data_IF_027843504124
#
_entry.id   IF_027843504124
#
_cell.length_a   1.000
_cell.length_b   1.000
_cell.length_c   1.000
_cell.angle_alpha   90.00
_cell.angle_beta   90.00
_cell.angle_gamma   90.00
#
_symmetry.space_group_name_H-M   'P 1'
#
loop_
_entity.id
_entity.type
_entity.pdbx_description
1 polymer ?
#
# COMPACT_ATOMS: atom_id res chain seq x y z
N UNK A 1 -16.56 9.49 36.45
CA UNK A 1 -16.93 8.92 35.91
C UNK A 1 -16.15 8.31 34.54
N UNK A 2 -14.73 7.41 34.81
CA UNK A 2 -15.37 6.13 34.11
C UNK A 2 -15.20 5.76 33.12
N UNK A 3 -13.26 5.57 32.42
CA UNK A 3 -13.16 5.03 31.00
C UNK A 3 -13.41 5.72 29.75
N UNK A 4 -12.83 5.86 28.58
CA UNK A 4 -12.00 4.71 28.26
C UNK A 4 -10.11 5.40 27.90
N UNK A 5 -9.62 4.76 28.09
CA UNK A 5 -8.08 5.04 27.61
C UNK A 5 -8.81 4.71 26.46
N UNK A 6 -8.70 5.09 25.53
CA UNK A 6 -8.32 4.52 23.81
C UNK A 6 -6.97 4.44 23.67
N UNK A 7 -6.72 3.34 24.23
CA UNK A 7 -5.40 2.82 23.37
C UNK A 7 -5.09 2.95 21.97
N UNK A 8 -4.61 3.48 21.44
CA UNK A 8 -4.29 3.94 20.22
C UNK A 8 -3.16 2.72 19.94
N UNK A 9 -4.20 1.91 18.49
CA UNK A 9 -3.00 0.75 18.43
C UNK A 9 -1.98 0.90 17.74
N UNK A 10 -0.61 0.16 17.85
CA UNK A 10 0.80 0.79 17.74
C UNK A 10 0.20 0.73 15.42
N UNK A 11 1.38 2.10 15.20
CA UNK A 11 1.02 1.99 13.38
C UNK A 11 0.83 0.47 12.58
N UNK A 12 1.78 -0.35 13.40
CA UNK A 12 1.48 -1.45 12.75
C UNK A 12 0.24 -2.52 12.71
N UNK A 13 -0.24 -2.23 13.93
CA UNK A 13 -1.39 -3.17 14.41
C UNK A 13 -2.52 -2.10 13.70
N UNK A 14 -2.45 -0.84 12.91
CA UNK A 14 -3.63 -0.58 12.47
C UNK A 14 -3.48 -0.40 10.66
N UNK A 15 -2.04 -1.02 10.30
CA UNK A 15 -1.34 -0.95 8.72
C UNK A 15 -2.34 -2.22 8.60
N UNK A 16 -1.82 -3.11 9.46
CA UNK A 16 -2.42 -4.40 9.52
C UNK A 16 -4.06 -4.59 9.57
N UNK A 17 -4.75 -3.70 10.24
CA UNK A 17 -6.52 -3.85 9.95
C UNK A 17 -6.63 -2.91 8.75
N UNK A 18 -6.20 -2.13 7.85
CA UNK A 18 -6.21 -1.87 6.82
C UNK A 18 -6.02 -2.72 5.76
N UNK A 19 -4.81 -3.63 5.61
CA UNK A 19 -4.68 -4.78 4.85
C UNK A 19 -6.15 -5.32 4.87
N UNK A 20 -6.41 -6.00 6.50
CA UNK A 20 -7.42 -7.04 6.54
C UNK A 20 -8.99 -5.85 5.80
N UNK A 21 -8.79 -5.04 5.60
CA UNK A 21 -9.91 -4.13 5.43
C UNK A 21 -9.85 -4.42 3.70
N UNK A 22 -8.91 -4.76 3.51
CA UNK A 22 -8.29 -4.73 1.70
C UNK A 22 -8.69 -6.35 1.35
N UNK A 23 -9.31 -7.66 2.73
CA UNK A 23 -9.43 -8.74 2.35
C UNK A 23 -8.11 -9.49 2.03
N UNK A 24 -6.84 -8.90 3.21
CA UNK A 24 -5.54 -9.54 3.15
C UNK A 24 -5.84 -10.54 4.58
N UNK A 25 -5.37 -11.42 4.32
CA UNK A 25 -5.30 -12.17 5.78
C UNK A 25 -4.09 -12.90 6.01
N UNK A 26 -3.60 -13.56 7.29
CA UNK A 26 -1.78 -13.75 7.71
C UNK A 26 -1.78 -14.62 6.76
N UNK A 27 -0.33 -15.36 6.80
CA UNK A 27 -0.08 -16.01 6.02
C UNK A 27 -1.00 -16.57 4.25
N UNK A 28 -1.86 -15.49 3.64
CA UNK A 28 -2.02 -15.45 2.48
C UNK A 28 -1.08 -15.99 1.36
N UNK A 29 -1.72 -16.57 0.86
CA UNK A 29 -0.99 -17.76 -0.77
C UNK A 29 -1.89 -17.95 -1.67
N UNK A 30 -2.41 -17.20 -2.75
CA UNK A 30 -2.96 -16.96 -4.08
C UNK A 30 -1.94 -17.82 -4.94
N UNK A 31 -3.44 -18.43 -5.55
CA UNK A 31 -2.86 -18.81 -7.42
C UNK A 31 -2.70 -17.27 -8.18
N UNK A 32 -1.42 -17.63 -9.01
CA UNK A 32 -1.33 -16.53 -9.16
C UNK A 32 -0.65 -16.54 -10.81
N UNK A 33 -1.48 -17.83 -11.39
CA UNK A 33 -1.27 -18.05 -12.72
C UNK A 33 -1.90 -17.10 -13.15
N UNK A 34 -3.22 -16.81 -13.29
CA UNK A 34 -3.80 -15.95 -14.27
C UNK A 34 -2.96 -14.52 -14.22
N UNK A 35 -2.18 -14.02 -13.21
CA UNK A 35 -1.35 -12.84 -13.21
C UNK A 35 -0.44 -13.16 -14.07
N UNK A 36 0.16 -14.35 -14.14
CA UNK A 36 1.52 -14.72 -15.09
C UNK A 36 0.87 -14.90 -16.56
N UNK A 37 -0.24 -15.72 -16.77
CA UNK A 37 -0.62 -15.83 -17.90
C UNK A 37 -0.87 -14.36 -18.68
N UNK A 38 -1.34 -13.43 -17.91
CA UNK A 38 -1.27 -11.64 -18.73
C UNK A 38 -0.36 -10.74 -18.40
N UNK A 39 0.87 -11.55 -18.17
CA UNK A 39 1.98 -10.94 -17.95
C UNK A 39 3.26 -11.36 -18.84
N UNK A 40 3.21 -10.74 -19.93
CA UNK A 40 4.50 -10.92 -20.92
C UNK A 40 6.00 -10.78 -20.63
N UNK A 41 6.30 -10.15 -19.26
CA UNK A 41 7.42 -9.83 -18.68
C UNK A 41 7.36 -10.98 -17.67
N UNK A 42 6.51 -12.01 -17.40
CA UNK A 42 6.21 -13.05 -16.21
C UNK A 42 7.72 -13.88 -16.20
N UNK A 43 8.22 -13.73 -17.18
CA UNK A 43 10.04 -14.45 -17.01
C UNK A 43 10.86 -13.87 -16.24
N UNK A 44 10.55 -12.73 -15.99
CA UNK A 44 11.20 -11.41 -14.56
C UNK A 44 10.91 -11.35 -13.42
N UNK A 45 9.82 -12.43 -13.22
CA UNK A 45 8.99 -12.97 -11.96
C UNK A 45 10.13 -13.60 -11.52
N UNK A 46 10.96 -12.62 -10.30
CA UNK A 46 12.02 -13.71 -9.40
C UNK A 46 11.53 -13.79 -8.49
N UNK A 47 11.84 -15.05 -7.28
CA UNK A 47 11.18 -15.45 -6.21
C UNK A 47 10.36 -14.55 -5.18
N UNK A 48 11.50 -13.43 -4.95
CA UNK A 48 10.77 -12.05 -3.88
C UNK A 48 9.30 -11.70 -4.43
N UNK A 49 9.40 -11.11 -6.08
CA UNK A 49 7.86 -11.01 -6.50
C UNK A 49 6.81 -11.70 -6.88
N UNK A 50 7.20 -12.96 -6.94
CA UNK A 50 6.59 -14.39 -6.87
C UNK A 50 5.42 -14.37 -5.59
N UNK A 51 6.44 -14.43 -4.55
CA UNK A 51 5.98 -14.43 -3.14
C UNK A 51 5.27 -12.93 -2.78
N UNK A 52 5.43 -12.28 -2.86
CA UNK A 52 4.67 -10.99 -2.75
C UNK A 52 3.10 -10.83 -3.87
N UNK A 53 3.51 -11.43 -4.85
CA UNK A 53 2.00 -11.23 -4.97
C UNK A 53 1.25 -12.47 -4.95
N UNK A 54 1.78 -13.42 -4.76
CA UNK A 54 0.91 -14.87 -3.92
C UNK A 54 0.40 -13.65 -2.17
N UNK A 55 1.22 -13.48 -2.28
CA UNK A 55 0.64 -12.69 -0.28
C UNK A 55 -0.47 -12.13 -0.81
N UNK A 56 0.10 -10.24 -1.82
CA UNK A 56 -1.10 -9.42 -2.04
C UNK A 56 -1.70 -9.65 -2.99
N UNK A 57 -1.87 -10.07 -4.21
CA UNK A 57 -2.26 -10.68 -5.23
C UNK A 57 -3.87 -10.34 -5.24
N UNK A 58 -5.10 -9.47 -5.47
CA UNK A 58 -6.12 -9.74 -5.42
C UNK A 58 -6.81 -9.08 -4.47
N UNK A 59 -5.77 -8.63 -3.43
CA UNK A 59 -6.41 -7.46 -2.32
C UNK A 59 -7.72 -6.71 -3.34
N UNK A 60 -8.53 -5.78 -2.10
CA UNK A 60 -9.02 -4.85 -2.88
C UNK A 60 -8.26 -3.47 -2.61
N UNK A 61 -8.06 -3.30 -4.22
CA UNK A 61 -7.47 -1.86 -4.70
C UNK A 61 -7.75 -0.90 -4.45
N UNK A 62 -9.12 -0.23 -3.71
CA UNK A 62 -9.05 0.97 -3.02
C UNK A 62 -9.82 0.40 -1.65
N UNK A 63 -9.00 1.10 -0.44
CA UNK A 63 -9.74 1.13 0.81
C UNK A 63 -10.04 2.19 1.33
N UNK A 64 -11.03 2.44 2.13
CA UNK A 64 -11.29 4.00 2.58
C UNK A 64 -11.33 3.60 4.00
N UNK A 65 -10.40 5.34 4.49
CA UNK A 65 -10.23 5.20 6.31
C UNK A 65 -10.38 6.78 6.27
N UNK A 66 -10.29 7.23 7.51
CA UNK A 66 -10.60 8.35 8.60
C UNK A 66 -9.38 8.37 9.20
N UNK A 67 -8.84 9.51 9.62
CA UNK A 67 -7.92 9.83 10.52
C UNK A 67 -8.34 11.08 10.99
N UNK A 68 -7.84 11.53 12.39
CA UNK A 68 -7.94 12.99 13.07
C UNK A 68 -7.57 13.99 12.36
N UNK A 69 -8.21 14.84 12.12
CA UNK A 69 -7.48 16.12 11.38
C UNK A 69 -7.55 17.44 12.67
N UNK A 70 -6.29 18.04 12.73
CA UNK A 70 -5.83 19.29 13.11
C UNK A 70 -6.77 20.59 12.28
N UNK A 71 -8.21 20.83 12.88
CA UNK A 71 -8.66 21.93 12.53
C UNK A 71 -8.04 23.21 13.36
N UNK A 72 -7.32 24.32 12.92
CA UNK A 72 -6.24 25.58 13.54
C UNK A 72 -7.30 26.04 15.02
N UNK A 73 -6.58 25.15 16.03
CA UNK A 73 -7.36 25.90 16.98
C UNK A 73 -7.92 24.77 17.96
N UNK A 74 -8.14 23.60 18.13
CA UNK A 74 -8.21 22.84 19.53
C UNK A 74 -9.07 21.82 19.62
N UNK A 75 -9.82 21.43 18.35
CA UNK A 75 -10.52 20.36 18.61
C UNK A 75 -10.11 19.13 17.56
N UNK A 76 -9.61 17.96 17.75
CA UNK A 76 -9.56 16.61 16.90
C UNK A 76 -10.99 16.35 16.25
N UNK A 77 -11.09 16.75 15.17
CA UNK A 77 -12.11 15.80 13.85
C UNK A 77 -12.08 14.73 13.07
N UNK A 78 -12.67 14.13 12.80
CA UNK A 78 -12.73 12.94 11.84
C UNK A 78 -12.65 14.03 10.72
N UNK A 79 -11.42 13.36 9.90
CA UNK A 79 -11.13 13.76 8.39
C UNK A 79 -12.84 13.30 7.65
N UNK A 80 -13.42 13.54 6.18
CA UNK A 80 -13.85 12.64 5.48
C UNK A 80 -13.24 11.57 5.41
N UNK A 81 -13.72 10.58 4.71
CA UNK A 81 -13.30 9.43 3.95
C UNK A 81 -11.96 9.36 3.27
N UNK A 82 -10.91 8.89 3.43
CA UNK A 82 -10.16 8.76 2.32
C UNK A 82 -9.53 7.56 1.68
N UNK A 83 -9.29 7.62 0.36
CA UNK A 83 -8.66 6.30 -0.31
C UNK A 83 -7.06 5.97 0.24
N UNK A 84 -6.71 4.66 0.39
CA UNK A 84 -5.47 4.24 -0.04
C UNK A 84 -5.44 2.65 -1.05
N UNK A 85 -4.53 3.43 -2.19
CA UNK A 85 -4.39 2.14 -2.91
C UNK A 85 -3.64 1.26 -2.89
N UNK A 86 -3.49 -0.27 -3.66
CA UNK A 86 -3.23 -1.11 -3.85
C UNK A 86 -3.61 -1.77 -5.02
N UNK A 87 -2.92 -1.02 -6.10
CA UNK A 87 -3.00 -1.53 -7.53
C UNK A 87 -2.21 -2.33 -8.08
N UNK A 88 -1.74 -3.67 -7.67
CA UNK A 88 -0.96 -4.27 -8.35
C UNK A 88 -1.23 -5.34 -9.39
N UNK A 89 -0.81 -4.62 -10.77
CA UNK A 89 -1.21 -5.38 -12.55
C UNK A 89 -0.56 -5.86 -12.55
N UNK A 90 -0.53 -6.63 -13.62
CA UNK A 90 0.48 -7.35 -14.41
C UNK A 90 0.90 -6.44 -15.71
N UNK A 91 1.84 -6.55 -15.88
CA UNK A 91 2.51 -5.16 -16.84
C UNK A 91 2.48 -3.89 -16.78
N UNK A 92 2.47 -3.99 -15.32
CA UNK A 92 2.33 -2.53 -14.40
C UNK A 92 2.98 -1.21 -14.85
N UNK A 93 4.87 -1.69 -15.35
CA UNK A 93 5.14 -1.00 -16.26
C UNK A 93 4.74 -0.15 -17.65
N UNK A 94 4.02 -1.04 -18.19
CA UNK A 94 3.48 -0.38 -19.93
C UNK A 94 2.61 0.06 -19.49
N UNK A 95 1.61 -0.54 -18.54
CA UNK A 95 0.22 -0.14 -18.86
C UNK A 95 0.02 0.84 -17.55
N UNK A 96 0.98 1.36 -16.76
CA UNK A 96 1.25 2.45 -15.93
C UNK A 96 1.45 3.79 -16.84
N UNK A 97 2.46 2.92 -17.65
CA UNK A 97 3.25 4.18 -18.20
C UNK A 97 4.61 4.80 -17.25
N UNK A 98 5.21 3.98 -16.64
CA UNK A 98 5.78 4.71 -15.68
C UNK A 98 7.21 4.57 -16.08
N UNK A 99 7.83 4.37 -17.11
CA UNK A 99 8.91 3.77 -17.54
C UNK A 99 10.33 4.71 -16.94
N UNK A 100 9.80 5.99 -16.71
CA UNK A 100 10.81 7.23 -16.07
C UNK A 100 11.23 6.76 -14.73
N UNK A 101 10.11 6.53 -14.20
CA UNK A 101 9.95 6.21 -12.63
C UNK A 101 11.02 5.00 -12.36
N UNK A 102 10.52 3.85 -12.99
CA UNK A 102 11.22 2.61 -12.90
C UNK A 102 12.41 2.76 -13.12
N UNK A 103 12.97 3.56 -14.15
CA UNK A 103 14.61 3.77 -14.38
C UNK A 103 15.42 4.40 -13.31
N UNK A 104 14.78 5.49 -12.56
CA UNK A 104 15.11 5.80 -11.34
C UNK A 104 15.04 4.90 -10.79
N UNK A 105 13.92 4.19 -10.56
CA UNK A 105 14.60 3.13 -8.98
C UNK A 105 15.26 2.08 -9.50
N UNK A 106 15.72 1.67 -10.87
CA UNK A 106 16.38 0.40 -10.81
C UNK A 106 17.85 1.42 -10.59
N UNK A 107 18.03 2.69 -10.87
CA UNK A 107 19.41 3.04 -10.64
C UNK A 107 19.65 3.72 -9.20
N UNK A 108 18.38 3.80 -8.63
CA UNK A 108 18.79 3.87 -7.43
C UNK A 108 18.88 2.79 -6.09
N UNK A 109 18.48 1.17 -6.47
CA UNK A 109 18.38 -0.08 -5.97
C UNK A 109 19.55 -0.70 -6.38
N UNK A 110 20.20 -0.75 -7.51
CA UNK A 110 21.25 -1.43 -8.10
C UNK A 110 21.10 -3.15 -8.05
N UNK A 111 19.91 -3.33 -8.43
CA UNK A 111 19.81 -4.49 -8.68
C UNK A 111 18.52 -4.46 -9.66
N UNK A 112 18.11 -5.69 -10.06
CA UNK A 112 16.90 -5.77 -10.90
C UNK A 112 15.84 -5.33 -10.01
N UNK A 113 14.79 -4.78 -10.69
CA UNK A 113 13.63 -4.76 -9.71
C UNK A 113 12.21 -4.93 -10.97
N UNK A 114 10.73 -5.48 -10.39
CA UNK A 114 9.78 -5.93 -11.21
C UNK A 114 9.02 -4.95 -10.67
N UNK A 115 8.49 -4.18 -11.22
CA UNK A 115 7.41 -2.89 -11.00
C UNK A 115 5.94 -3.64 -10.97
N UNK A 116 5.66 -3.81 -9.48
CA UNK A 116 4.62 -4.48 -8.91
C UNK A 116 3.04 -3.24 -9.46
N UNK A 117 3.24 -2.72 -9.51
CA UNK A 117 2.24 -1.23 -9.52
C UNK A 117 1.91 0.11 -8.95
N UNK A 118 0.67 0.07 -8.47
CA UNK A 118 0.71 1.80 -7.52
C UNK A 118 0.57 0.98 -5.93
N UNK A 119 0.99 2.13 -5.38
CA UNK A 119 0.44 1.90 -3.86
C UNK A 119 0.64 3.10 -2.80
N UNK A 120 -0.35 3.68 -2.29
CA UNK A 120 -0.47 4.83 -1.71
C UNK A 120 -1.42 5.67 -1.20
N UNK A 121 -1.05 6.71 -0.41
CA UNK A 121 -2.44 7.60 0.36
C UNK A 121 -1.92 8.95 -0.76
N UNK A 122 -3.28 9.50 -1.53
CA UNK A 122 -3.24 10.90 -1.67
C UNK A 122 -3.08 10.50 -3.19
N UNK A 123 -1.74 10.37 -3.58
CA UNK A 123 -0.69 9.85 -4.79
C UNK A 123 -0.17 8.91 -4.86
N UNK A 124 -0.45 7.58 -5.28
CA UNK A 124 0.38 6.91 -5.23
C UNK A 124 1.53 6.25 -6.08
N UNK A 125 2.53 5.52 -5.49
CA UNK A 125 4.29 5.58 -5.44
C UNK A 125 3.97 4.07 -6.57
N UNK A 126 4.80 4.14 -7.73
CA UNK A 126 5.54 3.39 -8.65
C UNK A 126 6.27 2.56 -7.53
N UNK A 127 5.31 1.58 -7.71
CA UNK A 127 6.21 0.30 -6.84
C UNK A 127 6.77 -0.68 -7.60
N UNK A 128 8.08 -1.14 -6.91
CA UNK A 128 8.90 -1.88 -7.65
C UNK A 128 9.31 -2.93 -6.20
N UNK A 129 9.63 -4.04 -6.61
CA UNK A 129 10.00 -5.24 -5.68
C UNK A 129 11.69 -5.27 -6.05
N UNK A 130 12.78 -5.40 -5.33
CA UNK A 130 13.98 -5.89 -5.98
C UNK A 130 14.13 -7.55 -5.68
N UNK A 131 15.24 -7.64 -6.23
CA UNK A 131 15.47 -9.43 -6.11
C UNK A 131 16.11 -9.92 -4.76
N UNK A 132 16.44 -8.64 -3.93
CA UNK A 132 16.89 -8.64 -2.36
C UNK A 132 15.19 -8.79 -1.82
N UNK A 133 14.31 -8.45 -2.02
CA UNK A 133 12.87 -8.69 -1.72
C UNK A 133 12.38 -7.01 -1.21
N UNK A 134 12.85 -6.10 -1.26
CA UNK A 134 13.20 -4.49 -0.62
C UNK A 134 12.19 -3.95 -1.55
N UNK A 135 11.27 -3.43 -0.95
CA UNK A 135 10.57 -2.67 -1.64
C UNK A 135 10.90 -1.29 -1.86
N UNK A 136 10.75 -0.41 -3.18
CA UNK A 136 11.30 0.48 -3.84
C UNK A 136 10.12 1.50 -4.04
N UNK A 137 9.65 2.90 -3.50
CA UNK A 137 8.54 3.30 -3.80
C UNK A 137 8.79 5.05 -4.72
N UNK A 138 8.24 4.98 -5.95
CA UNK A 138 8.72 6.84 -6.32
C UNK A 138 7.35 7.57 -6.42
N UNK A 139 7.39 8.60 -5.69
CA UNK A 139 6.05 8.88 -5.99
C UNK A 139 6.06 10.20 -6.80
N UNK A 140 5.47 11.10 -7.74
CA UNK A 140 5.47 12.06 -8.86
C UNK A 140 5.83 13.28 -8.49
N UNK A 141 5.43 13.48 -7.42
CA UNK A 141 5.86 14.41 -6.25
C UNK A 141 6.80 14.93 -5.85
N UNK A 142 8.18 13.46 -5.25
CA UNK A 142 8.83 13.40 -4.79
C UNK A 142 10.09 12.54 -5.54
N UNK A 143 11.09 13.52 -6.03
CA UNK A 143 12.29 13.05 -6.50
C UNK A 143 12.76 11.54 -5.72
N UNK A 144 12.95 11.24 -4.84
CA UNK A 144 13.26 10.46 -3.92
C UNK A 144 12.78 9.29 -4.26
N UNK A 145 13.58 8.33 -4.30
CA UNK A 145 13.21 6.71 -3.83
C UNK A 145 13.31 6.23 -2.63
N UNK A 146 12.21 6.19 -2.07
CA UNK A 146 11.72 5.45 -0.63
C UNK A 146 12.51 3.62 -0.59
N UNK A 147 13.12 3.37 -0.03
CA UNK A 147 13.65 2.08 0.60
C UNK A 147 12.62 0.76 1.70
N UNK A 148 12.24 0.02 1.79
CA UNK A 148 11.52 -0.64 2.71
C UNK A 148 11.72 -1.73 2.25
N UNK A 149 11.12 -2.76 3.89
CA UNK A 149 12.01 -4.17 4.28
C UNK A 149 10.47 -4.77 3.65
N UNK A 150 8.68 -4.37 3.79
CA UNK A 150 7.71 -4.71 3.48
C UNK A 150 6.53 -3.79 3.16
N UNK A 151 5.49 -3.87 3.19
CA UNK A 151 4.65 -3.38 3.07
C UNK A 151 4.03 -2.51 3.92
N UNK A 152 3.66 -2.93 4.82
CA UNK A 152 3.39 -2.26 5.78
C UNK A 152 4.54 -1.30 6.18
N UNK A 153 5.67 -1.69 6.11
CA UNK A 153 6.41 -0.50 6.71
C UNK A 153 6.52 0.43 5.91
N UNK A 154 6.16 0.20 4.41
CA UNK A 154 5.85 1.63 3.40
C UNK A 154 4.51 2.17 3.84
N UNK A 155 3.59 1.28 4.11
CA UNK A 155 2.44 2.02 4.40
C UNK A 155 2.26 3.00 5.74
N UNK A 156 3.15 2.49 6.83
CA UNK A 156 3.54 3.18 8.02
C UNK A 156 4.23 4.70 7.72
N UNK A 157 4.96 4.83 6.82
CA UNK A 157 5.35 5.64 6.16
C UNK A 157 4.49 6.65 5.58
N UNK A 158 3.87 6.48 4.37
CA UNK A 158 2.84 6.90 4.11
C UNK A 158 1.98 7.62 4.85
N UNK A 159 1.21 6.86 5.95
CA UNK A 159 0.06 7.43 6.79
C UNK A 159 1.13 7.98 8.21
N UNK A 160 2.39 8.18 8.10
CA UNK A 160 2.86 8.72 9.57
C UNK A 160 2.38 9.88 10.35
N UNK A 161 1.72 11.08 9.48
CA UNK A 161 1.68 12.01 10.00
C UNK A 161 -0.41 11.80 9.87
N UNK A 162 -0.76 10.48 10.21
CA UNK A 162 -2.22 10.77 10.18
C UNK A 162 -2.46 9.49 11.05
N UNK A 163 -2.50 10.03 12.09
CA UNK A 163 -3.39 9.87 13.34
C UNK A 163 -5.10 9.13 13.57
N UNK A 164 -4.75 7.91 12.59
CA UNK A 164 -6.20 7.07 12.15
C UNK A 164 -7.45 6.73 13.47
N UNK A 165 -8.43 6.80 12.95
CA UNK A 165 -9.82 6.57 13.37
C UNK A 165 -10.06 5.39 13.45
N UNK A 166 -9.67 4.20 14.99
CA UNK A 166 -10.01 2.86 14.95
C UNK A 166 -11.10 2.43 14.31
N UNK A 167 -12.32 2.86 14.85
CA UNK A 167 -13.66 2.70 13.98
C UNK A 167 -13.86 2.40 12.93
N UNK A 168 -12.99 3.67 11.99
CA UNK A 168 -12.75 3.67 10.25
C UNK A 168 -11.82 2.05 9.84
N UNK A 169 -10.95 1.58 10.38
CA UNK A 169 -10.33 0.45 10.06
C UNK A 169 -11.24 -0.92 10.50
N UNK A 170 -12.19 -0.75 11.31
CA UNK A 170 -13.01 -2.34 11.51
C UNK A 170 -13.82 -2.29 10.35
N UNK A 171 -14.21 -3.77 10.16
CA UNK A 171 -15.24 -3.96 9.25
C UNK A 171 -14.81 -4.28 7.64
N UNK A 172 -15.72 -3.91 6.84
CA UNK A 172 -15.73 -4.37 5.11
C UNK A 172 -14.91 -3.44 4.85
N UNK A 173 -14.48 -3.49 3.37
CA UNK A 173 -14.08 -2.17 2.86
C UNK A 173 -15.63 -2.00 1.95
N UNK A 174 -15.80 -0.50 2.58
CA UNK A 174 -17.19 0.36 2.07
C UNK A 174 -16.58 1.68 2.37
N UNK A 175 -17.24 2.29 0.91
CA UNK A 175 -17.17 3.56 0.81
C UNK A 175 -18.06 4.22 1.67
N UNK A 176 -17.85 4.78 2.92
CA UNK A 176 -18.72 4.92 4.08
C UNK A 176 -19.79 5.34 3.43
N UNK A 177 -21.25 4.96 3.35
CA UNK A 177 -22.63 5.76 3.05
C UNK A 177 -22.65 6.83 3.86
N UNK A 178 -22.44 8.13 3.31
CA UNK A 178 -23.49 9.31 4.29
C UNK A 178 -24.42 8.71 4.63
N UNK A 179 -24.10 9.13 5.87
CA UNK A 179 -25.70 9.07 6.39
C UNK A 179 -26.40 10.45 6.29
#
# INVERSE_FOLDING_TARGET
MTGTSQSSLLPYQQMIQLLQKASWYENRCVDISAYIEQCPTSADLFPAARSFLEEFWGIDEIIYFKYYSHISGEVLAESPWHEYEFHFIPNAEETLRCSTEMHSILKYADEDCYCLGLTGYYYSAVTAIGRSGKLYLLHDYDPNVHAFDNLIDSMIHELHMHKLVPHSLMGRNQKGNEI
#
